data_IF_949537338917
#
_entry.id   IF_949537338917
#
_cell.length_a   1.000
_cell.length_b   1.000
_cell.length_c   1.000
_cell.angle_alpha   90.00
_cell.angle_beta   90.00
_cell.angle_gamma   90.00
#
_symmetry.space_group_name_H-M   'P 1'
#
loop_
_entity.id
_entity.type
_entity.pdbx_description
1 polymer ?
#
# COMPACT_ATOMS: atom_id res chain seq x y z
N UNK A 1 -7.87 -1.32 -17.47
CA UNK A 1 -8.11 -1.12 -16.35
C UNK A 1 -7.72 -1.07 -14.68
N UNK A 2 -6.14 -0.94 -15.19
CA UNK A 2 -5.14 -0.52 -14.68
C UNK A 2 -5.16 0.83 -13.42
N UNK A 3 -6.60 1.64 -14.13
CA UNK A 3 -6.70 2.66 -13.64
C UNK A 3 -7.26 3.34 -12.61
N UNK A 4 -7.66 2.91 -11.78
CA UNK A 4 -8.18 2.65 -10.52
C UNK A 4 -6.97 2.65 -9.33
N UNK A 5 -6.13 1.56 -9.41
CA UNK A 5 -5.54 1.47 -8.65
C UNK A 5 -4.08 2.71 -8.55
N UNK A 6 -4.13 3.58 -9.38
CA UNK A 6 -3.61 5.12 -9.91
C UNK A 6 -4.16 5.97 -8.32
N UNK A 7 -5.23 6.06 -7.97
CA UNK A 7 -6.22 6.80 -7.05
C UNK A 7 -5.71 6.40 -5.59
N UNK A 8 -5.63 5.51 -5.05
CA UNK A 8 -5.59 5.06 -4.10
C UNK A 8 -4.30 5.08 -3.40
N UNK A 9 -2.82 5.01 -4.15
CA UNK A 9 -1.25 5.43 -3.75
C UNK A 9 -1.52 6.96 -3.74
N UNK A 10 -2.18 7.44 -4.62
CA UNK A 10 -2.43 9.05 -4.21
C UNK A 10 -2.39 9.49 -2.80
N UNK A 11 -3.23 9.23 -2.27
CA UNK A 11 -4.28 9.04 -1.00
C UNK A 11 -3.02 8.70 0.23
N UNK A 12 -2.60 7.68 0.12
CA UNK A 12 -1.17 7.47 1.41
C UNK A 12 -0.14 8.24 1.62
N UNK A 13 -0.19 9.36 0.90
CA UNK A 13 1.40 10.14 0.75
C UNK A 13 0.92 11.47 0.97
N UNK A 14 -0.65 12.35 1.00
CA UNK A 14 -0.73 13.89 1.25
C UNK A 14 -0.36 14.34 2.97
N UNK A 15 0.35 13.10 3.44
CA UNK A 15 1.27 13.83 4.87
C UNK A 15 2.49 14.02 4.20
N UNK A 16 3.10 15.66 4.60
CA UNK A 16 4.20 15.99 4.10
C UNK A 16 5.26 14.94 5.04
N UNK A 17 6.11 14.75 4.01
CA UNK A 17 7.26 13.85 4.25
C UNK A 17 7.69 14.86 5.79
N UNK A 18 8.36 14.25 6.60
CA UNK A 18 8.77 14.67 7.55
C UNK A 18 10.44 14.65 6.89
N UNK A 19 10.64 16.20 6.70
CA UNK A 19 12.08 15.95 5.83
C UNK A 19 13.33 15.65 7.02
N UNK A 20 13.45 14.30 7.41
CA UNK A 20 15.10 14.16 7.78
C UNK A 20 16.36 13.84 7.50
N UNK A 21 17.05 14.88 7.74
CA UNK A 21 18.64 15.01 7.16
C UNK A 21 18.13 14.89 5.56
N UNK A 22 17.09 15.42 4.97
CA UNK A 22 17.25 14.95 3.18
C UNK A 22 16.12 13.95 2.29
N UNK A 23 16.03 13.13 3.35
CA UNK A 23 15.36 11.55 3.18
C UNK A 23 14.06 11.57 3.51
N UNK A 24 13.11 10.85 2.55
CA UNK A 24 11.36 11.02 2.52
C UNK A 24 11.48 9.59 3.50
N UNK A 25 10.98 10.14 4.92
CA UNK A 25 11.29 8.85 5.88
C UNK A 25 9.36 8.81 6.24
N UNK A 26 9.10 7.99 6.15
CA UNK A 26 7.68 7.56 6.50
C UNK A 26 7.69 7.65 8.04
N UNK A 27 7.14 8.56 8.70
CA UNK A 27 6.92 8.32 10.48
C UNK A 27 6.17 7.01 10.86
N UNK A 28 6.42 6.69 11.84
CA UNK A 28 5.55 5.53 12.25
C UNK A 28 4.47 5.24 12.40
N UNK A 29 3.42 6.14 12.62
CA UNK A 29 1.79 6.15 12.02
C UNK A 29 1.80 5.37 10.62
N UNK A 30 2.72 6.52 9.83
CA UNK A 30 2.36 6.37 8.18
C UNK A 30 2.54 5.08 7.78
N UNK A 31 4.10 4.64 8.40
CA UNK A 31 4.24 2.59 8.13
C UNK A 31 2.93 1.96 8.72
N UNK A 32 2.57 2.47 9.69
CA UNK A 32 1.45 1.52 10.36
C UNK A 32 -0.02 1.59 9.56
N UNK A 33 -0.49 2.98 9.13
CA UNK A 33 -1.14 3.14 8.68
C UNK A 33 -1.03 2.43 7.10
N UNK A 34 -0.25 2.20 6.51
CA UNK A 34 0.21 1.51 5.41
C UNK A 34 0.18 0.78 5.63
N UNK A 35 0.60 0.16 6.63
CA UNK A 35 0.68 -1.41 7.18
C UNK A 35 -1.16 -1.71 6.97
N UNK A 36 -1.96 -1.30 7.77
CA UNK A 36 -3.11 -1.68 7.90
C UNK A 36 -3.91 -1.88 6.14
N UNK A 37 -3.59 -0.69 5.61
CA UNK A 37 -4.61 -0.33 4.57
C UNK A 37 -4.18 -1.46 3.67
N UNK A 38 -3.13 -1.81 3.48
CA UNK A 38 -2.32 -2.87 2.58
C UNK A 38 -2.90 -4.41 3.07
N UNK A 39 -2.99 -4.80 4.43
CA UNK A 39 -3.64 -6.06 5.22
C UNK A 39 -4.63 -5.53 4.51
N UNK A 40 -5.56 -4.74 4.21
CA UNK A 40 -7.20 -4.44 4.28
C UNK A 40 -7.57 -5.12 2.50
N UNK A 41 -6.70 -5.08 1.52
CA UNK A 41 -6.78 -4.96 0.81
C UNK A 41 -6.59 -6.49 -0.48
N UNK A 42 -6.87 -7.19 -1.11
CA UNK A 42 -6.71 -8.62 -1.87
C UNK A 42 -5.54 -8.15 -3.12
N UNK A 43 -4.88 -6.80 -3.39
CA UNK A 43 -3.97 -6.58 -4.54
C UNK A 43 -2.50 -6.88 -3.49
N UNK A 44 -1.86 -7.29 -4.23
CA UNK A 44 -0.41 -7.49 -3.86
C UNK A 44 -0.08 -6.37 -4.27
N UNK A 45 1.45 -5.89 -3.69
CA UNK A 45 2.41 -4.78 -3.59
C UNK A 45 2.92 -4.80 -5.18
N UNK A 46 2.76 -3.24 -5.53
CA UNK A 46 4.07 -3.17 -6.65
C UNK A 46 4.99 -3.43 -6.35
N UNK A 47 5.84 -3.85 -7.23
CA UNK A 47 7.54 -4.20 -7.54
C UNK A 47 8.18 -2.75 -7.28
N UNK A 48 9.20 -2.80 -6.43
CA UNK A 48 10.31 -1.64 -6.69
C UNK A 48 10.58 -1.10 -7.55
N UNK A 49 10.65 -1.77 -8.92
CA UNK A 49 11.57 -1.88 -10.51
C UNK A 49 10.40 -1.35 -10.92
N UNK A 50 9.05 -1.40 -10.87
CA UNK A 50 8.02 -1.58 -11.76
C UNK A 50 7.32 0.02 -11.52
N UNK A 51 7.18 0.31 -10.13
CA UNK A 51 7.40 1.69 -9.57
C UNK A 51 8.17 2.66 -9.96
N UNK A 52 9.48 2.63 -10.28
CA UNK A 52 10.49 3.39 -10.52
C UNK A 52 10.43 3.45 -11.98
N UNK A 53 10.49 2.30 -12.82
CA UNK A 53 10.35 2.20 -14.44
C UNK A 53 8.99 3.22 -14.45
N UNK A 54 8.00 3.21 -14.19
CA UNK A 54 6.66 4.20 -14.50
C UNK A 54 7.22 5.39 -13.98
N UNK A 55 8.13 5.98 -13.20
CA UNK A 55 8.28 6.95 -12.85
C UNK A 55 9.16 7.75 -13.87
N UNK A 56 10.01 6.94 -14.51
CA UNK A 56 11.37 6.95 -15.90
C UNK A 56 10.33 7.33 -17.03
N UNK A 57 9.44 6.56 -17.21
CA UNK A 57 9.00 6.63 -18.38
C UNK A 57 8.18 7.59 -18.35
N UNK A 58 7.39 8.13 -17.29
CA UNK A 58 6.25 9.89 -17.53
C UNK A 58 7.47 10.66 -17.59
N UNK A 59 8.57 10.68 -17.06
CA UNK A 59 9.10 11.71 -17.13
C UNK A 59 10.02 11.92 -18.63
N UNK A 60 10.45 10.99 -19.34
CA UNK A 60 11.10 10.27 -20.59
C UNK A 60 10.04 11.46 -21.64
N UNK A 61 9.00 11.11 -21.32
CA UNK A 61 7.79 11.10 -22.34
C UNK A 61 7.48 12.72 -22.21
N UNK A 62 7.74 13.13 -20.94
CA UNK A 62 7.05 14.62 -20.50
C UNK A 62 8.35 15.46 -21.45
N UNK A 63 9.75 14.88 -21.07
CA UNK A 63 11.05 15.62 -21.87
C UNK A 63 10.71 15.59 -23.37
N UNK A 64 10.12 14.58 -24.14
CA UNK A 64 10.31 14.75 -25.49
C UNK A 64 9.00 15.79 -25.71
N UNK A 65 8.46 15.77 -24.68
CA UNK A 65 6.83 17.13 -25.12
C UNK A 65 7.60 18.54 -24.79
N UNK A 66 8.99 18.56 -24.42
CA UNK A 66 9.17 19.82 -23.89
C UNK A 66 8.74 20.54 -23.00
N UNK A 67 8.32 19.29 -21.56
CA UNK A 67 8.02 19.61 -20.45
C UNK A 67 9.40 19.09 -19.55
N UNK A 68 10.22 19.67 -19.35
CA UNK A 68 11.66 19.58 -18.51
C UNK A 68 11.17 19.85 -16.90
N UNK A 69 11.83 18.63 -15.89
CA UNK A 69 11.71 18.63 -14.79
C UNK A 69 10.27 19.25 -14.32
N UNK A 70 9.13 18.07 -14.36
CA UNK A 70 8.23 18.34 -14.01
C UNK A 70 8.03 18.16 -12.35
N UNK A 71 7.44 19.60 -11.63
CA UNK A 71 7.52 19.39 -10.10
C UNK A 71 7.37 17.65 -9.66
N UNK A 72 6.22 17.10 -10.13
CA UNK A 72 5.89 15.99 -9.81
C UNK A 72 6.43 14.53 -10.03
N UNK A 73 7.58 14.96 -10.39
CA UNK A 73 8.89 13.90 -10.88
C UNK A 73 9.73 13.68 -9.15
N UNK A 74 10.06 14.86 -8.82
CA UNK A 74 10.72 14.76 -7.68
C UNK A 74 9.56 14.37 -6.45
N UNK A 75 8.41 14.96 -6.26
CA UNK A 75 7.34 13.80 -5.26
C UNK A 75 7.17 12.31 -5.86
N UNK A 76 7.10 12.02 -6.55
CA UNK A 76 6.94 10.63 -7.02
C UNK A 76 8.34 9.92 -6.79
N UNK A 77 9.25 10.87 -6.60
CA UNK A 77 10.40 9.73 -6.42
C UNK A 77 10.98 9.63 -5.04
N UNK A 78 10.43 10.79 -4.33
CA UNK A 78 10.45 10.79 -2.59
C UNK A 78 9.29 9.39 -2.24
N UNK A 79 7.69 9.61 -3.36
CA UNK A 79 7.12 8.79 -2.50
C UNK A 79 7.49 7.63 -3.14
N UNK A 80 8.32 6.83 -3.81
CA UNK A 80 8.69 5.77 -4.26
C UNK A 80 9.97 5.21 -3.17
N UNK A 81 10.81 6.34 -2.48
CA UNK A 81 11.74 6.11 -2.00
C UNK A 81 11.09 5.84 -0.25
N UNK A 82 10.19 5.96 -0.21
CA UNK A 82 9.04 6.13 1.30
C UNK A 82 8.46 4.69 0.94
N UNK A 83 7.98 4.57 0.09
CA UNK A 83 7.23 2.86 -0.17
C UNK A 83 8.05 1.89 -0.19
N UNK A 84 9.48 2.27 -0.96
CA UNK A 84 10.38 1.37 -0.61
C UNK A 84 10.87 1.26 0.86
N UNK A 85 10.55 1.79 1.63
CA UNK A 85 10.91 2.39 3.05
C UNK A 85 9.82 1.38 4.08
N UNK A 86 8.61 0.69 3.43
CA UNK A 86 7.71 0.59 4.29
C UNK A 86 7.67 -0.68 3.85
N UNK A 87 8.06 -1.20 2.84
CA UNK A 87 7.96 -2.49 1.72
C UNK A 87 9.14 -3.19 2.24
N UNK A 88 10.27 -3.10 2.60
CA UNK A 88 11.49 -2.71 2.48
C UNK A 88 11.97 -4.12 4.24
N UNK A 89 11.75 -3.73 4.87
CA UNK A 89 11.34 -5.04 5.97
C UNK A 89 10.34 -5.87 6.13
N UNK A 90 9.79 -5.77 5.27
CA UNK A 90 8.90 -6.96 5.19
C UNK A 90 9.24 -8.61 3.85
N UNK A 91 9.12 -8.77 4.43
CA UNK A 91 9.15 -10.86 3.86
C UNK A 91 8.35 -11.07 2.78
N UNK A 92 8.08 -9.84 1.63
CA UNK A 92 6.38 -9.58 0.90
C UNK A 92 7.16 -9.47 -0.84
N UNK A 93 8.80 -9.45 -0.87
CA UNK A 93 9.36 -9.22 -2.01
C UNK A 93 9.16 -9.76 -3.62
N UNK A 94 9.03 -10.89 -2.63
CA UNK A 94 8.59 -12.03 -4.50
C UNK A 94 7.06 -11.73 -4.98
N UNK A 95 7.13 -11.56 -6.68
CA UNK A 95 6.39 -11.09 -6.97
C UNK A 95 5.25 -12.31 -7.44
N UNK A 96 4.33 -12.45 -6.40
CA UNK A 96 3.28 -13.71 -6.01
C UNK A 96 1.98 -12.87 -5.63
N UNK A 97 1.23 -13.35 -5.96
CA UNK A 97 -0.46 -13.10 -5.92
C UNK A 97 -0.43 -13.53 -4.35
N UNK A 98 -0.92 -12.25 -3.34
CA UNK A 98 -1.12 -12.84 -2.14
C UNK A 98 -1.06 -14.46 -1.63
N UNK A 99 -0.70 -14.71 -0.40
CA UNK A 99 -1.38 -16.08 -0.12
C UNK A 99 -2.82 -15.98 0.04
N UNK A 100 -3.11 -16.86 0.01
CA UNK A 100 -4.65 -17.59 0.08
C UNK A 100 -5.36 -17.76 1.06
N UNK A 101 -4.10 -16.97 2.48
CA UNK A 101 -4.52 -16.50 3.81
C UNK A 101 -4.90 -14.96 3.96
N UNK A 102 -4.44 -14.40 2.74
CA UNK A 102 -4.56 -13.35 2.25
C UNK A 102 -5.83 -13.03 2.20
N UNK A 103 -5.61 -13.55 0.99
CA UNK A 103 -6.83 -13.09 0.21
C UNK A 103 -8.24 -13.74 1.00
N UNK A 104 -8.38 -14.97 1.32
CA UNK A 104 -9.45 -15.21 2.58
C UNK A 104 -10.12 -14.01 3.70
N UNK A 105 -8.84 -13.60 3.87
CA UNK A 105 -9.48 -12.61 5.26
C UNK A 105 -9.66 -11.84 3.94
N UNK A 106 -9.30 -10.94 3.31
CA UNK A 106 -10.14 -9.79 2.57
C UNK A 106 -11.19 -9.90 2.00
N UNK A 107 -11.60 -11.44 1.49
CA UNK A 107 -12.69 -11.88 1.22
C UNK A 107 -13.73 -12.09 2.41
N UNK A 108 -13.72 -12.46 3.64
CA UNK A 108 -14.42 -12.26 5.07
C UNK A 108 -14.46 -11.02 5.13
N UNK A 109 -13.66 -10.22 5.25
CA UNK A 109 -13.59 -8.84 6.08
C UNK A 109 -14.75 -7.60 4.61
N UNK A 110 -14.52 -8.23 3.26
CA UNK A 110 -15.35 -7.85 2.43
C UNK A 110 -16.81 -8.01 2.90
N UNK A 111 -16.97 -9.32 2.88
CA UNK A 111 -18.60 -9.67 3.70
C UNK A 111 -18.80 -9.27 4.46
N UNK A 112 -18.30 -9.15 5.83
CA UNK A 112 -19.32 -8.28 6.82
C UNK A 112 -19.09 -7.24 6.58
N UNK A 113 -17.94 -6.63 5.90
CA UNK A 113 -18.35 -5.26 5.76
C UNK A 113 -19.79 -4.91 5.01
N UNK A 114 -20.27 -5.69 3.88
CA UNK A 114 -21.37 -5.48 2.72
C UNK A 114 -22.63 -6.19 4.06
N UNK A 115 -22.36 -7.05 4.61
CA UNK A 115 -23.28 -6.90 5.61
C UNK A 115 -23.40 -6.04 6.80
N UNK A 116 -22.43 -5.27 6.99
CA UNK A 116 -22.89 -3.99 7.88
C UNK A 116 -21.92 -4.90 9.55
N UNK A 117 -21.14 -5.88 9.59
CA UNK A 117 -21.01 -6.56 10.74
C UNK A 117 -19.61 -6.33 10.88
N UNK A 118 -18.94 -5.47 10.12
CA UNK A 118 -17.96 -4.90 10.41
C UNK A 118 -18.01 -3.74 11.81
N UNK A 119 -17.01 -3.38 12.87
CA UNK A 119 -15.71 -4.55 13.54
C UNK A 119 -16.76 -5.52 14.27
N UNK A 120 -17.76 -5.80 14.81
CA UNK A 120 -18.25 -6.75 16.05
C UNK A 120 -18.63 -7.81 15.63
N UNK A 121 -18.47 -8.71 14.09
CA UNK A 121 -18.99 -9.58 13.52
C UNK A 121 -18.03 -10.45 13.59
N UNK A 122 -16.75 -10.26 13.94
CA UNK A 122 -15.83 -10.93 13.96
C UNK A 122 -15.86 -12.40 14.86
N UNK A 123 -16.13 -11.13 16.58
CA UNK A 123 -16.31 -12.43 17.31
C UNK A 123 -17.03 -13.23 17.35
N UNK A 124 -18.71 -13.03 15.92
CA UNK A 124 -19.46 -13.90 15.88
C UNK A 124 -19.21 -15.12 15.37
N UNK A 125 -18.26 -15.25 14.45
CA UNK A 125 -17.47 -15.99 13.75
C UNK A 125 -17.33 -17.54 14.44
N UNK A 126 -17.25 -17.15 15.72
CA UNK A 126 -16.56 -18.28 16.47
C UNK A 126 -15.56 -18.98 16.62
N UNK A 127 -14.56 -18.09 15.69
CA UNK A 127 -12.91 -18.57 15.52
C UNK A 127 -12.13 -18.62 16.63
N UNK A 128 -11.20 -19.59 16.39
CA UNK A 128 -9.90 -19.58 17.11
C UNK A 128 -8.88 -18.04 17.31
N UNK A 129 -9.19 -17.65 18.83
CA UNK A 129 -8.78 -16.27 18.89
C UNK A 129 -6.84 -15.42 17.81
N UNK A 130 -6.32 -16.40 17.35
CA UNK A 130 -5.37 -15.85 16.65
C UNK A 130 -5.79 -15.65 15.10
N UNK A 131 -7.06 -16.53 14.84
CA UNK A 131 -7.87 -16.00 13.15
C UNK A 131 -8.10 -14.70 13.71
N UNK A 132 -9.23 -14.66 14.66
CA UNK A 132 -9.77 -13.11 14.67
C UNK A 132 -9.18 -12.20 15.17
N UNK A 133 -7.93 -12.48 15.67
CA UNK A 133 -6.91 -11.13 15.32
C UNK A 133 -6.36 -11.03 14.79
N UNK A 134 -6.39 -11.59 13.51
CA UNK A 134 -5.59 -12.05 12.00
C UNK A 134 -6.78 -10.95 11.32
N UNK A 135 -8.07 -11.42 11.40
CA UNK A 135 -9.16 -10.75 10.43
C UNK A 135 -9.30 -9.48 11.14
N UNK A 136 -8.97 -9.41 12.36
CA UNK A 136 -8.76 -7.69 12.91
C UNK A 136 -7.59 -7.18 12.72
N UNK A 137 -6.75 -7.32 11.51
CA UNK A 137 -5.60 -6.73 11.20
C UNK A 137 -4.67 -6.81 12.54
N UNK A 138 -4.63 -7.22 13.62
CA UNK A 138 -3.87 -6.72 14.49
C UNK A 138 -2.35 -7.79 14.05
N UNK A 139 -2.18 -8.92 13.74
CA UNK A 139 -1.49 -9.82 13.13
C UNK A 139 -1.65 -10.17 11.70
N UNK A 140 -0.24 -10.89 11.38
CA UNK A 140 -0.04 -11.42 9.94
C UNK A 140 -0.10 -12.90 9.91
#
# INVERSE_FOLDING_TARGET
MMSSIRSVNLMVLRSLPMYNNGLCTAASNQKECFRLIWRAIPQSFIQCEELESSIELENSLLAQNGVLRPKRFNENTEFCKMYKNCVRNSAWITKAPRSLKHLSRCAIRKSLKESWNLPHGISQLSLPKTLEQYLDLEIE
#
